data_IF_633713696208
#
_entry.id   IF_633713696208
#
_cell.length_a   1.000
_cell.length_b   1.000
_cell.length_c   1.000
_cell.angle_alpha   90.00
_cell.angle_beta   90.00
_cell.angle_gamma   90.00
#
_symmetry.space_group_name_H-M   'P 1'
#
loop_
_entity.id
_entity.type
_entity.pdbx_description
1 polymer ?
#
# COMPACT_ATOMS: atom_id res chain seq x y z
N UNK A 1 -22.90 -72.13 35.68
CA UNK A 1 -22.41 -71.12 34.75
C UNK A 1 -22.27 -70.08 35.33
N UNK A 2 -21.24 -68.99 35.21
CA UNK A 2 -21.57 -67.83 35.83
C UNK A 2 -22.21 -66.93 34.72
N UNK A 3 -22.68 -65.55 35.16
CA UNK A 3 -22.67 -63.96 34.46
C UNK A 3 -23.69 -63.07 35.54
N UNK A 4 -23.43 -63.01 36.94
CA UNK A 4 -22.52 -61.48 36.43
C UNK A 4 -23.83 -60.49 36.24
N UNK A 5 -24.27 -59.49 37.36
CA UNK A 5 -24.96 -58.52 36.75
C UNK A 5 -23.69 -57.14 37.12
N UNK A 6 -23.85 -56.01 36.13
CA UNK A 6 -23.63 -54.82 37.09
C UNK A 6 -24.76 -53.67 35.96
N UNK A 7 -24.86 -52.50 36.49
CA UNK A 7 -24.83 -51.50 37.13
C UNK A 7 -24.10 -50.53 36.95
N UNK A 8 -25.11 -49.29 35.98
CA UNK A 8 -25.20 -48.49 35.60
C UNK A 8 -24.74 -47.20 36.28
N UNK A 9 -23.02 -47.01 36.34
CA UNK A 9 -22.54 -45.75 36.74
C UNK A 9 -22.89 -44.65 35.69
N UNK A 10 -23.88 -43.76 36.17
CA UNK A 10 -23.76 -42.66 35.32
C UNK A 10 -22.47 -41.31 36.18
N UNK A 11 -21.65 -41.28 35.35
CA UNK A 11 -20.70 -40.14 35.39
C UNK A 11 -20.65 -38.77 35.28
N UNK A 12 -21.09 -38.07 36.28
CA UNK A 12 -21.53 -36.51 35.61
C UNK A 12 -19.98 -35.90 35.24
N UNK A 13 -19.85 -35.39 34.30
CA UNK A 13 -18.58 -34.90 33.39
C UNK A 13 -19.06 -33.61 33.84
N UNK A 14 -18.30 -32.81 35.18
CA UNK A 14 -18.53 -31.93 35.23
C UNK A 14 -17.04 -30.70 34.08
N UNK A 15 -18.01 -30.29 33.07
CA UNK A 15 -17.44 -29.70 32.45
C UNK A 15 -17.41 -28.18 32.94
N UNK A 16 -15.49 -28.13 33.28
CA UNK A 16 -15.02 -27.21 33.94
C UNK A 16 -14.87 -26.29 33.08
N UNK A 17 -15.57 -24.70 32.94
CA UNK A 17 -15.44 -23.79 32.31
C UNK A 17 -14.49 -23.23 32.07
N UNK A 18 -13.47 -23.50 31.34
CA UNK A 18 -12.38 -22.75 31.33
C UNK A 18 -12.96 -21.06 30.79
N UNK A 19 -12.94 -20.36 31.63
CA UNK A 19 -12.97 -18.67 31.12
C UNK A 19 -12.33 -18.97 30.89
N UNK A 20 -12.43 -18.56 29.11
CA UNK A 20 -11.14 -17.45 28.51
C UNK A 20 -11.16 -16.16 28.89
N UNK A 21 -10.03 -16.38 29.82
CA UNK A 21 -9.53 -14.90 30.14
C UNK A 21 -9.11 -13.72 28.61
N UNK A 22 -9.61 -13.60 28.21
CA UNK A 22 -9.76 -12.84 26.94
C UNK A 22 -8.60 -11.50 27.19
N UNK A 23 -7.24 -12.16 27.02
CA UNK A 23 -6.06 -11.23 26.65
C UNK A 23 -6.76 -10.04 25.67
N UNK A 24 -7.72 -8.72 25.83
CA UNK A 24 -7.60 -7.89 24.76
C UNK A 24 -6.34 -7.21 24.35
N UNK A 25 -5.48 -8.06 23.69
CA UNK A 25 -3.87 -7.43 23.61
C UNK A 25 -4.28 -6.15 22.73
N UNK A 26 -4.04 -5.53 23.75
CA UNK A 26 -4.61 -3.87 23.58
C UNK A 26 -3.50 -2.72 22.48
N UNK A 27 -4.07 -2.51 20.81
CA UNK A 27 -3.61 -2.17 20.09
C UNK A 27 -3.05 -0.26 21.16
N UNK A 28 -1.30 0.10 20.87
CA UNK A 28 -1.28 0.71 21.81
C UNK A 28 -0.63 1.99 20.72
N UNK A 29 -0.96 2.95 20.96
CA UNK A 29 -0.60 3.94 19.88
C UNK A 29 0.17 5.55 20.53
N UNK A 30 1.80 5.52 19.87
CA UNK A 30 2.66 6.04 20.63
C UNK A 30 3.30 7.29 19.49
N UNK A 31 3.20 8.47 20.18
CA UNK A 31 3.53 9.83 19.16
C UNK A 31 4.89 9.84 19.14
N UNK A 32 5.44 9.62 18.07
CA UNK A 32 7.51 9.85 17.56
C UNK A 32 7.37 10.94 17.56
N UNK A 33 8.78 11.70 17.00
CA UNK A 33 9.09 13.50 16.61
C UNK A 33 8.89 13.49 15.13
N UNK A 34 8.77 12.20 14.46
CA UNK A 34 8.29 12.08 12.88
C UNK A 34 7.19 11.57 12.42
N UNK A 35 6.21 11.33 13.85
CA UNK A 35 4.86 10.57 13.05
C UNK A 35 4.17 9.93 14.58
N UNK A 36 4.25 8.42 14.06
CA UNK A 36 3.48 7.48 15.37
C UNK A 36 3.74 6.01 14.67
N UNK A 37 3.86 5.25 16.27
CA UNK A 37 4.01 3.91 16.02
C UNK A 37 2.81 3.41 16.75
N UNK A 38 2.53 2.57 15.78
CA UNK A 38 0.87 1.31 16.20
C UNK A 38 1.36 0.06 16.43
N UNK A 39 1.16 -0.33 17.40
CA UNK A 39 1.92 -1.60 17.97
C UNK A 39 0.11 -2.31 18.42
N UNK A 40 0.10 -3.17 17.45
CA UNK A 40 -1.17 -4.22 17.76
C UNK A 40 -0.67 -5.87 18.50
N UNK A 41 -1.41 -6.96 18.30
CA UNK A 41 -1.12 -7.64 18.55
C UNK A 41 -0.25 -8.79 17.54
N UNK A 42 -0.62 -8.25 16.27
CA UNK A 42 -0.06 -8.97 14.92
C UNK A 42 1.16 -8.52 14.21
N UNK A 43 1.41 -7.26 14.74
CA UNK A 43 2.23 -6.29 13.87
C UNK A 43 2.53 -5.32 14.70
N UNK A 44 4.16 -4.44 14.07
CA UNK A 44 4.09 -2.80 14.63
C UNK A 44 4.21 -1.94 12.88
N UNK A 45 3.13 -1.25 13.38
CA UNK A 45 3.24 -0.07 11.99
C UNK A 45 3.33 1.22 12.62
N UNK A 46 4.56 1.60 11.83
CA UNK A 46 5.31 3.17 11.73
C UNK A 46 4.90 3.96 10.79
N UNK A 47 4.60 4.99 11.00
CA UNK A 47 3.60 6.01 9.97
C UNK A 47 4.29 7.18 10.43
N UNK A 48 5.07 8.10 8.95
CA UNK A 48 6.02 8.71 9.26
C UNK A 48 5.14 9.74 8.08
N UNK A 49 5.04 11.38 8.98
CA UNK A 49 5.15 12.31 7.98
C UNK A 49 5.70 12.81 7.21
N UNK A 50 6.24 12.88 6.18
CA UNK A 50 6.91 12.84 5.44
C UNK A 50 6.70 14.82 4.60
N UNK A 51 5.60 15.27 4.28
CA UNK A 51 4.87 16.48 4.21
C UNK A 51 3.67 16.62 4.71
N UNK A 52 2.95 17.99 4.11
CA UNK A 52 1.39 18.24 4.07
C UNK A 52 1.21 17.16 3.22
N UNK A 53 1.46 16.82 2.34
CA UNK A 53 0.52 15.88 1.61
C UNK A 53 1.24 14.46 1.05
N UNK A 54 1.96 14.07 2.02
CA UNK A 54 2.05 12.61 1.80
C UNK A 54 2.95 11.93 2.93
N UNK A 55 2.44 10.63 3.45
CA UNK A 55 2.89 9.80 4.84
C UNK A 55 3.61 8.27 3.97
N UNK A 56 4.27 8.18 5.09
CA UNK A 56 5.15 6.74 4.77
C UNK A 56 4.64 5.85 5.59
N UNK A 57 3.98 4.80 5.45
CA UNK A 57 3.75 3.63 6.25
C UNK A 57 4.64 2.41 6.04
N UNK A 58 4.80 1.75 7.12
CA UNK A 58 5.64 0.48 6.80
C UNK A 58 4.95 -0.13 8.49
N UNK A 59 4.71 -1.18 7.56
CA UNK A 59 4.26 -2.29 8.82
C UNK A 59 4.66 -3.68 9.04
N UNK A 60 5.77 -4.73 10.03
CA UNK A 60 6.30 -6.26 10.10
C UNK A 60 5.61 -6.55 10.82
N UNK A 61 5.26 -7.69 11.28
CA UNK A 61 4.57 -8.60 12.68
C UNK A 61 6.21 -9.01 13.57
N UNK A 62 7.33 -8.47 13.34
CA UNK A 62 8.51 -8.71 14.57
C UNK A 62 8.95 -6.98 14.94
N UNK A 63 8.29 -6.36 14.33
CA UNK A 63 8.47 -4.89 15.00
C UNK A 63 9.72 -4.44 14.49
N UNK A 64 10.69 -5.71 13.47
CA UNK A 64 11.79 -5.40 12.77
C UNK A 64 11.92 -4.77 11.78
N UNK A 65 10.64 -4.04 11.16
CA UNK A 65 10.43 -3.45 9.77
C UNK A 65 11.28 -2.11 10.25
N UNK A 66 12.07 -1.74 9.12
CA UNK A 66 12.86 -0.63 8.53
C UNK A 66 12.25 -0.57 7.06
N UNK A 67 11.61 0.56 6.77
CA UNK A 67 10.80 0.69 5.42
C UNK A 67 11.94 0.26 4.23
N UNK A 68 11.95 -0.05 2.90
CA UNK A 68 12.40 -0.82 2.10
C UNK A 68 13.90 -0.25 1.97
N UNK A 69 15.07 -0.95 2.27
CA UNK A 69 16.09 -0.49 3.57
C UNK A 69 16.89 0.13 1.86
N UNK A 70 18.28 1.17 2.58
CA UNK A 70 18.10 2.34 1.66
C UNK A 70 19.73 1.20 1.20
N UNK A 71 19.48 -0.17 1.18
CA UNK A 71 20.58 -0.65 0.84
C UNK A 71 21.06 -1.17 -0.78
N UNK A 72 19.81 -0.94 -1.70
CA UNK A 72 20.02 -1.18 -3.01
C UNK A 72 18.70 -0.58 -3.66
N UNK A 73 19.00 -0.62 -5.32
CA UNK A 73 18.83 0.94 -5.99
C UNK A 73 17.00 1.53 -5.95
N UNK A 74 16.52 2.37 -5.00
CA UNK A 74 15.59 3.05 -5.19
C UNK A 74 15.86 4.42 -5.19
N UNK A 75 15.38 5.29 -6.39
CA UNK A 75 15.38 6.39 -6.57
C UNK A 75 14.37 7.15 -5.64
N UNK A 76 14.19 6.88 -4.44
CA UNK A 76 12.82 7.40 -3.86
C UNK A 76 14.36 8.13 -2.77
N UNK A 77 13.94 9.63 -2.68
CA UNK A 77 14.68 10.40 -1.80
C UNK A 77 13.73 10.42 -0.54
N UNK A 78 14.71 10.33 0.64
CA UNK A 78 14.18 9.59 1.96
C UNK A 78 13.21 10.96 2.40
N UNK A 79 12.27 10.57 2.91
CA UNK A 79 11.13 11.18 3.85
C UNK A 79 11.98 12.22 4.71
N UNK A 80 11.44 13.84 4.36
CA UNK A 80 11.87 14.56 5.70
C UNK A 80 10.90 14.55 6.29
N UNK A 81 11.13 14.38 7.71
CA UNK A 81 10.02 14.68 8.89
C UNK A 81 9.62 15.89 8.39
N UNK A 82 8.41 15.94 8.87
CA UNK A 82 7.28 17.62 8.68
C UNK A 82 6.71 17.52 9.48
N UNK A 83 6.18 18.69 9.79
CA UNK A 83 5.40 19.12 11.25
C UNK A 83 3.76 18.46 11.10
N UNK A 84 3.44 17.93 12.46
CA UNK A 84 2.29 17.15 12.37
C UNK A 84 1.59 17.29 13.39
N UNK A 85 0.23 17.79 14.32
CA UNK A 85 -0.08 17.41 14.96
C UNK A 85 -1.00 16.08 15.12
N UNK A 86 -0.70 15.63 16.40
CA UNK A 86 -1.27 14.31 17.28
C UNK A 86 -1.85 14.97 18.47
N UNK A 87 -3.62 14.35 17.86
CA UNK A 87 -4.34 13.81 19.06
C UNK A 87 -4.60 13.12 19.13
N UNK A 88 -4.45 12.54 20.97
CA UNK A 88 -4.47 10.72 21.04
C UNK A 88 -5.84 10.69 21.09
N UNK A 89 -6.20 9.34 21.07
CA UNK A 89 -7.24 8.77 21.06
C UNK A 89 -8.21 8.96 22.68
N UNK A 90 -9.43 9.25 23.20
CA UNK A 90 -9.71 9.01 23.72
C UNK A 90 -9.23 7.60 24.88
N UNK A 91 -8.94 7.94 25.87
CA UNK A 91 -9.00 6.73 27.42
C UNK A 91 -10.61 5.56 26.82
N UNK A 92 -10.07 4.58 26.53
CA UNK A 92 -11.43 3.40 26.26
C UNK A 92 -11.07 2.40 27.13
N UNK A 93 -12.59 2.55 28.21
CA UNK A 93 -12.41 1.30 29.13
C UNK A 93 -13.52 0.07 28.45
N UNK A 94 -12.77 -1.42 28.83
CA UNK A 94 -13.68 -2.53 28.36
C UNK A 94 -14.94 -2.59 28.58
N UNK A 95 -15.38 -1.42 29.34
CA UNK A 95 -17.36 -1.44 29.91
C UNK A 95 -17.86 -0.46 28.57
N UNK A 96 -16.88 0.13 28.04
CA UNK A 96 -17.49 0.94 27.16
C UNK A 96 -18.73 0.24 25.67
N UNK A 97 -19.47 0.94 25.17
CA UNK A 97 -19.86 0.55 24.10
C UNK A 97 -19.46 0.14 22.53
N UNK A 98 -19.67 -0.63 22.40
CA UNK A 98 -19.23 -1.35 21.01
C UNK A 98 -18.82 -0.04 19.90
N UNK A 99 -20.28 0.94 19.88
CA UNK A 99 -20.07 1.66 18.72
C UNK A 99 -19.20 3.03 19.37
N UNK A 100 -19.46 3.53 20.79
CA UNK A 100 -18.18 4.18 21.16
C UNK A 100 -16.60 3.64 20.80
N UNK A 101 -16.39 2.48 20.82
CA UNK A 101 -15.49 1.67 20.48
C UNK A 101 -14.68 1.96 19.20
N UNK A 102 -15.80 1.78 18.40
CA UNK A 102 -15.57 1.65 16.60
C UNK A 102 -15.35 2.89 16.38
N UNK A 103 -15.52 3.55 17.07
CA UNK A 103 -15.86 5.49 17.11
C UNK A 103 -14.52 6.47 16.96
N UNK A 104 -14.15 5.81 18.00
CA UNK A 104 -12.96 6.45 18.82
C UNK A 104 -11.41 6.63 18.01
N UNK A 105 -10.84 7.48 17.83
CA UNK A 105 -9.76 7.62 16.99
C UNK A 105 -8.61 8.36 17.13
N UNK A 106 -7.43 7.93 17.66
CA UNK A 106 -6.05 8.92 17.65
C UNK A 106 -6.68 9.77 16.13
N UNK A 107 -5.75 10.72 16.33
CA UNK A 107 -5.45 11.58 14.87
C UNK A 107 -4.45 12.58 14.70
N UNK A 108 -3.69 12.08 13.41
CA UNK A 108 -2.24 12.80 12.52
C UNK A 108 -2.83 13.58 12.17
N UNK A 109 -2.93 14.76 12.08
CA UNK A 109 -3.12 16.11 11.27
C UNK A 109 -1.78 16.57 10.56
N UNK A 110 -1.79 16.44 8.95
CA UNK A 110 -0.50 17.14 8.45
C UNK A 110 -0.90 18.44 8.12
N UNK A 111 -1.59 18.89 8.29
CA UNK A 111 -2.06 20.25 7.82
C UNK A 111 -3.00 20.19 6.86
N UNK A 112 -2.93 19.00 6.04
CA UNK A 112 -3.13 19.00 4.46
C UNK A 112 -4.69 18.07 4.37
N UNK A 113 -4.34 17.09 5.20
CA UNK A 113 -5.55 15.65 5.32
C UNK A 113 -4.69 15.17 6.71
N UNK A 114 -5.95 14.40 7.42
CA UNK A 114 -5.84 13.74 8.63
C UNK A 114 -5.68 12.11 8.15
N UNK A 115 -4.86 11.26 9.26
CA UNK A 115 -5.01 9.73 9.33
C UNK A 115 -5.61 9.94 10.51
N UNK A 116 -7.03 8.86 10.47
CA UNK A 116 -7.15 8.66 12.04
C UNK A 116 -6.90 6.95 12.02
N UNK A 117 -6.84 6.52 13.60
CA UNK A 117 -6.18 5.42 13.97
C UNK A 117 -7.25 4.92 14.86
N UNK A 118 -7.78 3.98 14.67
CA UNK A 118 -8.47 2.84 14.93
C UNK A 118 -7.76 2.20 16.70
N UNK A 119 -7.79 2.72 17.78
CA UNK A 119 -7.46 2.29 18.89
C UNK A 119 -7.81 0.96 19.35
N UNK A 120 -8.90 0.64 18.64
CA UNK A 120 -9.13 -1.36 18.84
C UNK A 120 -8.66 -1.57 17.52
N UNK A 121 -8.09 -1.80 16.87
CA UNK A 121 -7.66 -2.57 15.67
C UNK A 121 -6.69 -2.13 14.94
N UNK A 122 -6.52 -0.84 15.53
CA UNK A 122 -4.84 -0.39 14.49
C UNK A 122 -5.09 0.46 12.93
N UNK A 123 -6.30 -0.03 12.65
CA UNK A 123 -6.70 0.01 11.20
C UNK A 123 -6.09 2.13 10.83
N UNK A 124 -5.87 2.54 9.78
CA UNK A 124 -5.60 3.66 9.30
C UNK A 124 -6.89 4.03 8.40
N UNK A 125 -7.20 5.18 8.82
CA UNK A 125 -8.52 5.98 7.94
C UNK A 125 -7.88 7.41 7.42
N UNK A 126 -8.08 7.62 5.64
CA UNK A 126 -7.54 8.71 5.63
C UNK A 126 -8.72 9.51 4.76
N UNK A 127 -8.38 10.82 5.28
CA UNK A 127 -9.57 11.85 5.29
C UNK A 127 -9.11 13.08 5.04
N UNK A 128 -9.87 14.10 3.86
CA UNK A 128 -9.26 15.45 3.81
C UNK A 128 -9.59 16.35 4.83
N UNK A 129 -9.26 17.81 4.58
CA UNK A 129 -9.47 18.60 5.85
C UNK A 129 -11.51 18.59 6.24
N UNK A 130 -12.27 18.41 5.09
CA UNK A 130 -13.37 18.60 5.56
C UNK A 130 -14.36 17.46 5.74
N UNK A 131 -13.50 16.17 6.55
CA UNK A 131 -13.75 15.05 6.97
C UNK A 131 -13.98 14.00 5.96
N UNK A 132 -14.10 14.20 4.58
CA UNK A 132 -14.49 13.48 3.54
C UNK A 132 -13.45 12.23 3.73
N UNK A 133 -13.96 10.99 3.67
CA UNK A 133 -12.94 10.16 3.40
C UNK A 133 -12.49 9.77 2.45
N UNK A 134 -11.26 9.84 2.05
CA UNK A 134 -10.61 9.24 0.67
C UNK A 134 -10.39 7.64 0.70
N UNK A 135 -9.85 7.13 2.11
CA UNK A 135 -9.33 5.43 1.67
C UNK A 135 -9.24 5.18 3.18
N UNK A 136 -9.40 3.25 3.76
CA UNK A 136 -9.51 3.46 4.93
C UNK A 136 -9.25 1.72 4.49
N UNK A 137 -8.35 1.34 6.00
CA UNK A 137 -7.81 -0.37 5.74
C UNK A 137 -9.02 -0.99 6.43
N UNK A 138 -9.07 -2.25 5.85
CA UNK A 138 -10.12 -3.08 6.52
C UNK A 138 -10.26 -3.20 7.51
N UNK A 139 -11.74 -2.84 8.53
CA UNK A 139 -11.56 -3.24 9.82
C UNK A 139 -11.10 -4.62 10.42
N UNK A 140 -11.02 -5.58 9.83
CA UNK A 140 -10.48 -7.19 10.37
C UNK A 140 -9.31 -7.29 9.61
N UNK A 141 -8.51 -7.24 10.20
CA UNK A 141 -7.01 -7.39 10.15
C UNK A 141 -6.34 -7.50 8.60
N UNK A 142 -6.25 -5.81 7.93
CA UNK A 142 -6.15 -5.54 6.48
C UNK A 142 -4.88 -5.96 5.94
N UNK A 143 -3.98 -6.06 7.23
CA UNK A 143 -2.42 -6.37 7.30
C UNK A 143 -2.34 -7.54 7.32
N UNK A 144 -1.41 -8.44 6.51
CA UNK A 144 -1.05 -10.04 6.35
C UNK A 144 -0.16 -10.43 6.03
N UNK A 145 0.16 -11.06 7.29
CA UNK A 145 1.94 -11.53 6.98
C UNK A 145 1.94 -13.21 6.90
N UNK A 146 2.87 -13.89 5.75
CA UNK A 146 2.63 -15.43 5.48
C UNK A 146 4.16 -15.41 5.63
N UNK A 147 4.75 -16.57 6.46
CA UNK A 147 6.14 -16.13 6.87
C UNK A 147 6.41 -17.35 5.74
N UNK A 148 7.77 -17.00 4.38
CA UNK A 148 8.00 -17.70 3.04
C UNK A 148 9.91 -17.48 3.04
N UNK A 149 10.12 -18.37 2.69
CA UNK A 149 11.48 -18.41 2.63
C UNK A 149 12.15 -18.75 0.85
N UNK A 150 12.66 -17.33 0.15
CA UNK A 150 13.60 -17.20 -1.25
C UNK A 150 15.00 -17.06 -1.33
N UNK A 151 14.84 -17.53 -2.02
CA UNK A 151 16.42 -17.75 -2.11
C UNK A 151 17.82 -17.89 -0.92
N UNK A 152 16.92 -18.93 0.49
CA UNK A 152 17.75 -18.68 1.59
C UNK A 152 17.39 -17.24 2.56
N UNK A 153 16.88 -16.99 2.13
CA UNK A 153 16.05 -15.45 3.17
C UNK A 153 14.65 -15.60 3.87
N UNK A 154 15.21 -15.55 4.82
CA UNK A 154 13.28 -15.51 5.94
C UNK A 154 12.48 -13.98 5.43
N UNK A 155 11.49 -14.60 4.64
CA UNK A 155 10.72 -12.99 4.34
C UNK A 155 9.54 -13.51 4.87
N UNK A 156 8.13 -12.38 4.42
CA UNK A 156 7.12 -13.03 4.17
C UNK A 156 5.90 -12.34 2.94
N UNK A 157 5.27 -13.21 2.45
CA UNK A 157 4.15 -12.63 1.87
C UNK A 157 3.23 -11.28 1.98
N UNK A 158 3.45 -10.71 1.54
CA UNK A 158 2.48 -9.36 2.56
C UNK A 158 1.70 -9.16 1.50
N UNK A 159 0.11 -8.45 2.69
CA UNK A 159 -0.68 -7.96 1.96
C UNK A 159 -1.40 -7.05 2.65
N UNK A 160 -1.96 -6.09 2.17
CA UNK A 160 -2.74 -5.02 2.72
C UNK A 160 -4.20 -4.58 2.14
N UNK A 161 -5.16 -4.41 2.36
CA UNK A 161 -6.58 -4.30 2.03
C UNK A 161 -6.82 -3.07 2.91
N UNK A 162 -7.45 -2.69 1.35
CA UNK A 162 -8.40 -0.88 1.69
C UNK A 162 -9.93 -1.32 1.07
N UNK A 163 -10.78 -0.26 2.00
CA UNK A 163 -12.09 -0.13 1.33
C UNK A 163 -12.04 1.46 0.48
N UNK A 164 -11.74 1.35 -0.89
CA UNK A 164 -11.95 2.66 -1.73
C UNK A 164 -13.56 3.21 -1.39
N UNK A 165 -13.69 4.39 -2.03
CA UNK A 165 -15.32 4.72 -2.41
C UNK A 165 -15.48 3.43 -3.62
N UNK A 166 -16.91 2.80 -4.00
CA UNK A 166 -17.47 2.89 -5.05
C UNK A 166 -17.53 3.68 -6.07
N UNK A 167 -17.50 4.80 -6.12
CA UNK A 167 -17.63 5.47 -7.32
C UNK A 167 -16.46 5.81 -8.07
N UNK A 168 -14.96 6.21 -7.27
CA UNK A 168 -13.81 5.99 -7.85
C UNK A 168 -13.25 5.66 -8.71
N UNK A 169 -12.13 6.47 -10.37
CA UNK A 169 -11.65 5.28 -10.74
C UNK A 169 -10.21 5.21 -10.52
N UNK A 170 -9.67 4.30 -10.79
CA UNK A 170 -8.15 4.07 -10.49
C UNK A 170 -7.07 3.95 -11.71
N UNK A 171 -6.54 4.31 -11.66
CA UNK A 171 -5.29 4.59 -12.79
C UNK A 171 -3.70 4.25 -12.46
N UNK A 172 -2.51 4.28 -13.11
CA UNK A 172 -1.73 4.02 -12.89
C UNK A 172 -1.32 2.79 -13.09
N UNK A 173 -0.31 2.37 -11.91
CA UNK A 173 0.34 1.00 -11.81
C UNK A 173 0.86 0.40 -13.00
N UNK A 174 1.28 1.96 -14.45
CA UNK A 174 2.64 0.90 -15.40
C UNK A 174 1.90 1.43 -16.56
N UNK A 175 2.36 0.14 -17.58
CA UNK A 175 1.82 0.13 -18.53
C UNK A 175 1.98 -1.36 -18.77
N UNK A 176 0.19 -1.42 -18.96
CA UNK A 176 -0.03 -3.01 -19.38
C UNK A 176 -0.65 -2.90 -21.01
N UNK A 177 -1.15 -4.48 -21.14
CA UNK A 177 -1.19 -4.55 -22.34
C UNK A 177 -2.66 -5.32 -22.58
N UNK A 178 -3.59 -4.39 -21.45
CA UNK A 178 -5.16 -5.34 -21.35
C UNK A 178 -5.93 -4.29 -21.78
N UNK A 179 -5.68 -3.16 -22.58
CA UNK A 179 -6.43 -1.96 -22.81
C UNK A 179 -7.43 -2.01 -21.99
N UNK A 180 -7.16 -1.98 -20.58
CA UNK A 180 -7.58 -1.42 -19.51
C UNK A 180 -7.50 0.20 -19.31
N UNK A 181 -8.02 0.76 -18.93
CA UNK A 181 -7.44 2.43 -18.20
C UNK A 181 -8.16 2.70 -16.76
N UNK A 182 -9.41 2.51 -16.83
CA UNK A 182 -9.97 2.74 -15.26
C UNK A 182 -9.64 1.01 -14.82
N UNK A 183 -9.16 0.74 -13.78
CA UNK A 183 -8.51 -0.62 -13.07
C UNK A 183 -9.63 -1.02 -12.14
N UNK A 184 -11.21 -0.30 -11.79
CA UNK A 184 -12.12 -0.81 -11.36
C UNK A 184 -12.25 -1.84 -11.96
N UNK A 185 -12.83 -2.90 -10.69
CA UNK A 185 -12.95 -4.18 -11.34
C UNK A 185 -12.33 -5.32 -11.69
N UNK A 186 -11.20 -4.76 -11.94
CA UNK A 186 -10.04 -5.56 -12.22
C UNK A 186 -8.89 -5.61 -11.30
N UNK A 187 -8.08 -7.06 -11.98
CA UNK A 187 -6.83 -7.14 -11.04
C UNK A 187 -5.38 -7.11 -12.36
N UNK A 188 -4.51 -6.58 -11.75
CA UNK A 188 -3.23 -6.97 -12.26
C UNK A 188 -1.59 -7.70 -11.22
N UNK A 189 -1.15 -8.25 -12.24
CA UNK A 189 0.50 -8.30 -11.87
C UNK A 189 1.15 -7.24 -11.79
N UNK A 190 2.02 -7.35 -11.21
CA UNK A 190 2.90 -5.89 -11.10
C UNK A 190 4.05 -6.68 -11.22
N UNK A 191 4.38 -7.17 -12.41
CA UNK A 191 5.61 -7.97 -12.98
C UNK A 191 6.25 -7.15 -13.85
N UNK A 192 7.39 -7.41 -14.52
CA UNK A 192 8.06 -6.87 -15.56
C UNK A 192 8.11 -7.78 -16.88
N UNK A 193 8.18 -7.66 -17.80
CA UNK A 193 7.85 -8.32 -19.24
C UNK A 193 7.85 -7.44 -20.51
N UNK A 194 8.59 -7.93 -21.38
CA UNK A 194 8.51 -6.68 -23.17
C UNK A 194 7.09 -6.73 -22.81
N UNK A 195 7.51 -5.25 -23.52
CA UNK A 195 5.63 -4.82 -23.50
C UNK A 195 4.56 -4.14 -22.44
N UNK A 196 5.56 -4.80 -21.00
CA UNK A 196 4.40 -5.05 -19.77
C UNK A 196 5.50 -4.43 -18.53
N UNK A 197 4.92 -3.07 -18.12
CA UNK A 197 6.00 -2.55 -17.15
C UNK A 197 5.28 -1.74 -16.72
N UNK A 198 5.75 -2.43 -14.87
CA UNK A 198 5.47 -2.23 -13.85
C UNK A 198 5.80 -1.06 -13.47
N UNK A 199 4.85 -0.18 -12.65
CA UNK A 199 5.40 1.26 -12.01
C UNK A 199 4.06 1.49 -10.69
N UNK A 200 4.64 0.87 -9.57
CA UNK A 200 3.53 0.34 -8.65
C UNK A 200 3.08 1.71 -8.02
N UNK A 201 2.78 2.79 -8.48
CA UNK A 201 2.02 3.68 -8.42
C UNK A 201 0.66 3.86 -8.53
N UNK A 202 -0.37 3.97 -7.84
CA UNK A 202 -1.87 3.93 -8.07
C UNK A 202 -2.49 5.26 -7.97
N UNK A 203 -3.21 5.81 -9.00
CA UNK A 203 -4.03 7.22 -8.51
C UNK A 203 -5.35 7.13 -8.69
N UNK A 204 -6.39 7.61 -7.82
CA UNK A 204 -7.30 7.60 -7.53
C UNK A 204 -8.38 9.05 -8.00
N UNK A 205 -9.17 8.85 -8.34
CA UNK A 205 -10.07 9.70 -9.23
C UNK A 205 -10.59 10.86 -7.66
N UNK A 206 -10.51 10.29 -6.68
CA UNK A 206 -10.95 11.01 -5.30
C UNK A 206 -9.56 12.06 -4.81
N UNK A 207 -8.68 12.01 -5.44
CA UNK A 207 -7.12 12.65 -5.17
C UNK A 207 -6.38 12.60 -3.86
N UNK A 208 -5.86 11.17 -4.15
CA UNK A 208 -4.94 10.00 -3.39
C UNK A 208 -4.58 9.61 -4.25
N UNK A 209 -3.43 9.01 -4.14
CA UNK A 209 -2.04 8.37 -4.77
C UNK A 209 -2.26 6.91 -3.77
N UNK A 210 -1.52 5.75 -3.81
CA UNK A 210 -0.32 4.47 -3.25
C UNK A 210 0.63 4.40 -3.97
N UNK A 211 1.58 5.10 -3.32
CA UNK A 211 3.08 4.29 -4.15
C UNK A 211 3.30 2.99 -3.36
N UNK A 212 2.95 1.65 -3.58
CA UNK A 212 3.61 0.66 -3.31
C UNK A 212 4.89 0.17 -3.60
N UNK A 213 5.69 0.54 -2.40
CA UNK A 213 7.01 0.93 -2.23
C UNK A 213 7.89 -0.47 -2.00
N UNK A 214 8.20 -1.47 -3.08
CA UNK A 214 8.45 -2.74 -3.51
C UNK A 214 9.30 -3.00 -4.69
N UNK A 215 10.53 -3.52 -4.63
CA UNK A 215 10.84 -4.71 -6.49
C UNK A 215 10.52 -5.80 -6.15
N UNK A 216 9.37 -6.40 -5.32
CA UNK A 216 8.83 -7.84 -5.51
C UNK A 216 7.93 -8.13 -6.51
N UNK A 217 7.62 -8.66 -7.01
CA UNK A 217 6.71 -9.51 -7.43
C UNK A 217 5.31 -9.07 -6.97
N UNK A 218 4.47 -8.08 -6.93
CA UNK A 218 3.29 -8.11 -6.41
C UNK A 218 1.56 -8.21 -7.59
N UNK A 219 0.52 -7.70 -6.86
CA UNK A 219 -0.87 -7.68 -7.12
C UNK A 219 -1.42 -6.62 -7.06
N UNK A 220 -2.03 -5.93 -8.09
CA UNK A 220 -3.08 -5.17 -7.06
C UNK A 220 -4.81 -5.99 -8.00
N UNK A 221 -5.50 -5.70 -6.84
CA UNK A 221 -6.67 -6.32 -7.30
C UNK A 221 -7.67 -5.35 -6.70
N UNK A 222 -8.64 -4.95 -7.44
CA UNK A 222 -9.81 -5.37 -7.23
C UNK A 222 -11.24 -5.17 -7.77
N UNK A 223 -11.06 -6.71 -8.28
CA UNK A 223 -12.14 -7.45 -8.97
C UNK A 223 -13.71 -7.67 -8.02
N UNK A 224 -13.61 -6.95 -6.40
CA UNK A 224 -14.52 -6.41 -5.41
C UNK A 224 -14.28 -4.81 -5.74
N UNK A 225 -15.37 -4.35 -6.42
CA UNK A 225 -15.48 -2.86 -6.23
C UNK A 225 -15.37 -2.37 -4.68
N UNK A 226 -15.21 -2.78 -3.65
CA UNK A 226 -15.71 -2.15 -2.38
C UNK A 226 -14.45 -2.38 -1.47
N UNK A 227 -13.57 -3.13 -2.53
CA UNK A 227 -11.76 -3.57 -1.76
C UNK A 227 -10.65 -3.39 -2.83
N UNK A 228 -9.70 -2.88 -2.63
CA UNK A 228 -8.37 -2.75 -3.08
C UNK A 228 -7.67 -3.29 -2.40
N UNK A 229 -7.03 -4.28 -2.81
CA UNK A 229 -5.92 -5.37 -2.27
C UNK A 229 -4.66 -5.25 -3.13
N UNK A 230 -3.31 -4.78 -2.23
CA UNK A 230 -2.28 -4.65 -2.67
C UNK A 230 -1.15 -5.71 -2.06
N UNK A 231 -0.49 -6.85 -2.88
CA UNK A 231 0.36 -8.04 -1.98
C UNK A 231 1.72 -8.04 -2.84
N UNK A 232 2.46 -8.98 -2.09
CA UNK A 232 3.62 -9.04 -2.67
C UNK A 232 4.28 -10.15 -2.07
N UNK A 233 4.95 -11.48 -3.24
CA UNK A 233 5.21 -12.40 -2.52
C UNK A 233 6.61 -12.67 -1.84
N UNK A 234 7.08 -11.61 -1.48
CA UNK A 234 8.16 -11.52 -1.11
C UNK A 234 8.71 -9.99 -0.39
N UNK A 235 8.62 -9.83 0.84
CA UNK A 235 8.99 -8.32 1.78
C UNK A 235 9.65 -8.74 3.31
N UNK A 236 10.38 -8.26 3.83
CA UNK A 236 10.81 -7.87 4.89
C UNK A 236 9.33 -6.91 5.94
N UNK A 237 8.45 -6.29 5.22
CA UNK A 237 7.13 -5.49 5.49
C UNK A 237 6.53 -5.08 4.24
N UNK A 238 5.25 -4.15 4.66
CA UNK A 238 4.31 -3.74 4.13
C UNK A 238 4.89 -2.47 4.17
N UNK A 239 5.47 -1.74 2.81
CA UNK A 239 5.52 -0.15 3.11
C UNK A 239 5.11 0.38 1.77
N UNK A 240 4.55 1.14 1.81
CA UNK A 240 3.48 2.39 0.57
C UNK A 240 3.70 3.55 1.36
N UNK A 241 3.61 4.11 0.37
CA UNK A 241 3.53 5.59 0.57
C UNK A 241 2.19 6.19 0.40
N UNK A 242 1.13 7.11 1.00
CA UNK A 242 -0.10 7.56 0.93
C UNK A 242 0.32 9.10 0.56
N UNK A 243 -0.01 9.33 -0.67
CA UNK A 243 0.10 10.64 -1.35
C UNK A 243 -1.12 11.51 -1.42
N UNK A 244 -1.75 11.94 -1.24
CA UNK A 244 -2.71 12.85 -1.12
C UNK A 244 -2.56 14.07 -2.25
N UNK A 245 -3.82 14.66 -2.64
CA UNK A 245 -3.41 15.50 -4.43
C UNK A 245 -5.15 15.58 -4.42
N UNK A 246 -5.75 16.73 -4.28
CA UNK A 246 -7.46 16.80 -4.51
C UNK A 246 -7.31 16.38 -6.02
N UNK A 247 -6.28 16.94 -6.61
CA UNK A 247 -5.80 17.29 -8.25
C UNK A 247 -4.91 16.09 -8.55
N UNK A 248 -4.85 15.22 -9.13
CA UNK A 248 -3.68 14.43 -9.85
C UNK A 248 -2.95 14.46 -10.30
N UNK A 249 -2.40 15.77 -10.74
CA UNK A 249 -1.18 16.40 -11.06
C UNK A 249 -0.45 16.97 -9.42
N UNK A 250 -0.61 17.21 -8.76
CA UNK A 250 0.04 16.87 -6.96
C UNK A 250 0.57 15.81 -6.86
N UNK A 251 -0.54 14.63 -7.10
CA UNK A 251 0.18 13.32 -6.63
C UNK A 251 1.37 13.17 -7.76
N UNK A 252 1.41 13.08 -8.78
CA UNK A 252 2.52 12.91 -9.55
C UNK A 252 3.58 13.81 -9.71
N UNK A 253 3.40 14.96 -9.03
CA UNK A 253 4.22 16.31 -8.57
C UNK A 253 5.09 15.34 -7.36
N UNK A 254 4.21 15.40 -6.55
CA UNK A 254 5.19 14.78 -5.12
C UNK A 254 5.77 13.41 -5.56
N UNK A 255 5.03 12.50 -6.75
CA UNK A 255 5.59 11.05 -6.88
C UNK A 255 6.79 11.59 -7.75
N UNK A 256 7.12 12.83 -8.21
CA UNK A 256 8.56 13.17 -9.35
C UNK A 256 9.50 13.48 -7.78
N UNK A 257 8.89 14.47 -7.13
CA UNK A 257 9.77 14.85 -5.95
C UNK A 257 10.16 13.36 -5.17
N UNK A 258 9.95 12.59 -5.18
CA UNK A 258 10.90 11.21 -4.55
C UNK A 258 11.27 10.68 -5.65
N UNK A 259 11.03 10.38 -6.74
CA UNK A 259 11.95 9.31 -7.30
C UNK A 259 12.32 9.97 -8.53
N UNK A 260 12.44 11.30 -8.83
CA UNK A 260 13.22 12.20 -10.01
C UNK A 260 12.28 12.89 -10.68
N UNK A 261 12.61 14.42 -11.04
CA UNK A 261 12.08 15.07 -12.26
C UNK A 261 12.56 14.79 -12.93
N UNK A 262 11.65 14.42 -14.33
CA UNK A 262 11.77 14.13 -15.76
C UNK A 262 12.87 15.47 -16.32
N UNK A 263 13.84 15.09 -16.83
CA UNK A 263 14.60 16.20 -17.88
C UNK A 263 13.70 16.48 -19.20
N UNK A 264 13.66 17.92 -19.67
CA UNK A 264 13.54 18.37 -20.65
C UNK A 264 14.42 17.50 -21.76
N UNK A 265 13.73 16.48 -22.82
CA UNK A 265 15.12 16.28 -23.90
C UNK A 265 15.58 17.39 -24.59
N UNK A 266 16.28 17.25 -25.27
CA UNK A 266 16.94 17.82 -26.80
C UNK A 266 15.52 18.02 -27.59
N UNK A 267 15.38 19.25 -27.99
CA UNK A 267 14.03 19.69 -29.15
C UNK A 267 14.05 18.42 -30.62
N UNK A 268 15.10 18.17 -31.16
CA UNK A 268 15.06 17.01 -31.89
C UNK A 268 14.27 15.69 -30.87
N UNK A 269 14.47 15.43 -30.24
CA UNK A 269 13.40 14.13 -29.78
C UNK A 269 12.12 13.81 -29.75
N UNK A 270 11.55 15.49 -29.97
CA UNK A 270 10.10 15.68 -30.10
C UNK A 270 9.50 15.69 -31.70
N UNK A 271 10.81 15.59 -32.64
CA UNK A 271 10.30 15.01 -33.90
C UNK A 271 9.78 13.80 -34.05
N UNK A 272 9.96 13.88 -35.57
CA UNK A 272 9.77 12.26 -35.68
C UNK A 272 10.86 11.45 -35.72
N UNK A 273 10.61 10.14 -35.65
CA UNK A 273 12.31 9.17 -35.38
C UNK A 273 11.55 7.99 -36.09
N UNK A 274 12.32 7.60 -37.40
CA UNK A 274 12.39 6.84 -38.30
C UNK A 274 13.27 5.69 -37.89
N UNK A 275 12.51 4.44 -37.22
CA UNK A 275 13.43 3.05 -36.90
C UNK A 275 12.72 2.12 -37.82
N UNK A 276 13.65 1.37 -37.26
CA UNK A 276 13.14 -0.46 -38.30
C UNK A 276 14.12 -1.24 -37.58
N UNK A 277 13.64 -2.65 -37.51
CA UNK A 277 14.34 -4.12 -36.90
C UNK A 277 15.04 -4.64 -38.02
N UNK A 278 16.14 -4.46 -38.59
CA UNK A 278 17.27 -3.50 -38.13
C UNK A 278 17.61 -2.96 -39.57
N UNK A 279 18.74 -1.88 -39.87
CA UNK A 279 18.98 -1.32 -40.93
C UNK A 279 20.64 -2.18 -40.90
N UNK A 280 20.72 -2.44 -42.10
CA UNK A 280 22.16 -4.17 -42.68
C UNK A 280 23.18 -3.22 -42.56
N UNK A 281 23.70 -1.94 -43.10
CA UNK A 281 24.59 -1.30 -43.14
C UNK A 281 24.81 0.13 -42.86
N UNK A 282 25.41 0.94 -42.91
CA UNK A 282 26.12 2.37 -42.88
C UNK A 282 25.08 3.25 -44.21
N UNK A 283 25.30 2.81 -45.20
CA UNK A 283 24.76 3.35 -46.26
C UNK A 283 22.85 2.70 -46.93
N UNK A 284 22.68 1.62 -46.18
CA UNK A 284 21.05 1.40 -45.88
C UNK A 284 20.79 2.46 -44.90
N UNK A 285 21.49 2.77 -43.90
CA UNK A 285 20.85 3.94 -43.25
C UNK A 285 20.62 5.68 -43.55
N UNK A 286 21.51 5.99 -44.28
CA UNK A 286 22.34 6.85 -44.64
C UNK A 286 21.32 7.30 -46.05
N UNK A 287 21.42 6.03 -46.87
CA UNK A 287 19.87 5.86 -47.82
C UNK A 287 18.99 6.27 -47.50
N UNK A 288 18.25 6.08 -46.36
CA UNK A 288 16.76 6.16 -45.86
C UNK A 288 16.71 7.68 -45.49
N UNK A 289 17.86 8.26 -45.04
CA UNK A 289 17.58 9.26 -43.98
C UNK A 289 17.99 10.40 -45.31
N UNK A 290 18.39 10.26 -46.52
CA UNK A 290 18.43 11.27 -47.76
C UNK A 290 17.36 10.75 -48.24
N UNK A 291 16.63 9.55 -48.21
CA UNK A 291 15.09 9.60 -49.01
C UNK A 291 14.01 10.40 -48.47
N UNK A 292 13.98 10.94 -46.86
CA UNK A 292 12.90 11.73 -45.97
C UNK A 292 13.84 12.87 -47.02
N UNK A 293 15.07 13.91 -46.67
CA UNK A 293 14.98 14.50 -47.58
C UNK A 293 14.68 15.24 -48.66
N UNK A 294 15.07 14.20 -49.51
CA UNK A 294 14.95 14.24 -51.19
C UNK A 294 13.27 14.81 -51.16
N UNK A 295 12.82 13.84 -50.35
CA UNK A 295 11.25 14.08 -50.49
C UNK A 295 10.38 14.90 -49.69
N UNK A 296 11.53 15.55 -49.00
CA UNK A 296 10.56 16.87 -48.27
C UNK A 296 9.92 16.70 -47.27
N UNK A 297 10.39 15.51 -46.76
CA UNK A 297 9.58 14.79 -45.07
C UNK A 297 10.15 15.26 -44.14
N UNK A 298 10.14 15.83 -42.95
CA UNK A 298 10.74 16.20 -41.89
C UNK A 298 11.44 15.49 -41.33
#
# INVERSE_FOLDING_TARGET
>A
MRRLKPGLCVAFICIASISAASLSAQVTITQQPEGVTVQTPVDTLHLTVCGPTSVHVVSSPDGTAQGATSKQPWLIKQCTPAKFTFTPAPELKQSDDEKLRNSASATVDTGAFKILISPAWGNLEFQDEQGHRLLQEFQDAPRRYVKTTINGEELYAVKDQFYPNVREALYGLGQHQSGMFNYRGSSLELGQANTDITIPLMVSTNGYGIFWNTAALSWFDNRFPSEIRFSSNASHAIDYYFLYGPEIDQIIHQFRDMTGHAPMYGEWAYGFWQSKDRYRSDDDLLRVAKQYRDAQVP
#
